data_IF_528346387709
#
_entry.id   IF_528346387709
#
_cell.length_a   1.000
_cell.length_b   1.000
_cell.length_c   1.000
_cell.angle_alpha   90.00
_cell.angle_beta   90.00
_cell.angle_gamma   90.00
#
_symmetry.space_group_name_H-M   'P 1'
#
loop_
_entity.id
_entity.type
_entity.pdbx_description
1 polymer ?
#
# COMPACT_ATOMS: atom_id res chain seq x y z
N UNK A 1 19.03 12.55 -7.27
CA UNK A 1 18.50 11.85 -8.30
C UNK A 1 17.13 12.84 -8.99
N UNK A 2 17.15 13.02 -9.86
CA UNK A 2 15.86 13.61 -10.40
C UNK A 2 14.46 12.81 -10.91
N UNK A 3 13.39 12.40 -10.03
CA UNK A 3 12.73 11.05 -10.98
C UNK A 3 12.04 10.89 -11.66
N UNK A 4 11.52 13.13 -12.30
CA UNK A 4 11.05 12.52 -13.27
C UNK A 4 11.69 12.50 -15.04
N UNK A 5 13.11 12.06 -14.66
CA UNK A 5 14.04 11.36 -15.74
C UNK A 5 14.08 10.29 -15.52
N UNK A 6 13.80 9.77 -14.76
CA UNK A 6 13.44 8.03 -15.08
C UNK A 6 11.95 7.48 -15.84
N UNK A 7 11.30 8.21 -16.38
CA UNK A 7 10.44 8.19 -17.48
C UNK A 7 8.63 7.56 -16.25
N UNK A 8 9.28 7.52 -14.95
CA UNK A 8 7.87 6.61 -14.06
C UNK A 8 6.53 7.57 -13.79
N UNK A 9 6.88 9.21 -13.63
CA UNK A 9 5.61 9.75 -13.50
C UNK A 9 5.01 10.45 -14.87
N UNK A 10 3.72 10.11 -14.10
CA UNK A 10 3.10 10.66 -15.10
C UNK A 10 2.84 12.04 -15.13
N UNK A 11 2.84 12.82 -16.43
CA UNK A 11 2.69 14.06 -16.88
C UNK A 11 1.74 14.76 -15.87
N UNK A 12 0.52 14.13 -16.01
CA UNK A 12 -0.64 14.82 -15.19
C UNK A 12 -0.67 14.34 -13.57
N UNK A 13 0.40 13.76 -13.03
CA UNK A 13 0.62 13.73 -11.45
C UNK A 13 -0.76 12.72 -10.94
N UNK A 14 -1.08 11.99 -11.92
CA UNK A 14 -1.89 10.97 -11.47
C UNK A 14 -1.99 9.49 -12.14
N UNK A 15 -2.34 8.42 -10.78
CA UNK A 15 -2.48 7.32 -11.21
C UNK A 15 -3.60 6.56 -12.04
N UNK A 16 -3.40 6.75 -13.45
CA UNK A 16 -4.94 6.41 -14.44
C UNK A 16 -4.70 4.43 -14.38
N UNK A 17 -5.37 3.84 -13.24
CA UNK A 17 -5.09 2.48 -12.65
C UNK A 17 -5.97 1.51 -13.51
N UNK A 18 -5.22 0.80 -14.37
CA UNK A 18 -5.85 0.03 -15.32
C UNK A 18 -6.48 0.75 -16.17
N UNK A 19 -6.38 2.18 -16.62
CA UNK A 19 -6.90 2.42 -18.30
C UNK A 19 -6.20 2.58 -19.23
N UNK A 20 -6.19 2.75 -20.56
CA UNK A 20 -5.85 2.83 -21.81
C UNK A 20 -4.37 3.73 -21.91
N UNK A 21 -5.02 4.67 -21.14
CA UNK A 21 -4.28 6.02 -21.08
C UNK A 21 -2.59 6.06 -20.11
N UNK A 22 -2.53 5.01 -19.48
CA UNK A 22 -1.62 4.70 -18.22
C UNK A 22 -0.38 5.13 -19.05
N UNK A 23 0.19 5.94 -17.58
CA UNK A 23 1.33 6.89 -18.76
C UNK A 23 2.40 7.04 -17.42
N UNK A 24 2.12 6.08 -15.88
CA UNK A 24 2.91 6.40 -15.18
C UNK A 24 2.30 6.73 -13.94
N UNK A 25 2.85 7.15 -12.71
CA UNK A 25 2.35 7.18 -11.41
C UNK A 25 2.40 8.60 -11.11
N UNK A 26 1.28 8.77 -10.05
CA UNK A 26 1.51 10.30 -9.68
C UNK A 26 2.17 10.06 -8.20
N UNK A 27 2.91 11.08 -8.07
CA UNK A 27 3.37 11.26 -6.27
C UNK A 27 2.39 11.72 -5.35
N UNK A 28 2.64 11.35 -4.01
CA UNK A 28 1.74 11.32 -2.85
C UNK A 28 2.70 11.26 -1.80
N UNK A 29 2.06 11.86 -0.87
CA UNK A 29 2.62 11.79 0.56
C UNK A 29 1.56 11.14 1.76
N UNK A 30 2.08 10.25 2.65
CA UNK A 30 0.73 9.74 3.63
C UNK A 30 1.60 9.18 4.24
N UNK A 31 1.16 8.48 5.88
CA UNK A 31 1.67 8.29 6.73
C UNK A 31 0.15 7.08 6.93
N UNK A 32 0.78 6.04 7.93
CA UNK A 32 0.06 4.58 8.64
C UNK A 32 0.80 4.05 9.73
N UNK A 33 0.10 3.35 10.41
CA UNK A 33 0.45 2.55 10.92
C UNK A 33 -0.74 1.43 11.58
N UNK A 34 0.01 0.18 11.78
CA UNK A 34 -0.77 -0.72 12.12
C UNK A 34 -0.19 -1.60 13.38
N UNK A 35 -1.35 -2.13 14.41
CA UNK A 35 -1.16 -2.64 15.54
C UNK A 35 -1.68 -3.93 15.25
N UNK A 36 -0.67 -5.08 15.21
CA UNK A 36 -0.73 -6.42 14.96
C UNK A 36 -0.27 -7.14 16.01
N UNK A 37 -1.69 -8.30 16.28
CA UNK A 37 -1.32 -9.34 17.39
C UNK A 37 -1.82 -10.73 16.86
N UNK A 38 -1.26 -11.67 17.29
CA UNK A 38 -2.02 -12.83 16.83
C UNK A 38 -3.46 -13.24 17.67
N UNK A 39 -4.18 -13.90 16.96
CA UNK A 39 -5.46 -13.49 16.76
C UNK A 39 -5.94 -14.13 17.83
N UNK A 40 -5.20 -15.39 19.09
CA UNK A 40 -5.83 -15.82 19.87
C UNK A 40 -5.73 -14.93 21.33
N UNK A 41 -4.76 -13.92 20.85
CA UNK A 41 -4.01 -13.32 22.15
C UNK A 41 -5.37 -11.57 22.12
N UNK A 42 -5.44 -11.62 20.78
CA UNK A 42 -6.50 -10.54 20.72
C UNK A 42 -7.87 -11.03 21.37
N UNK A 43 -8.66 -12.23 20.72
CA UNK A 43 -9.56 -12.45 21.20
C UNK A 43 -9.61 -12.45 23.05
N UNK A 44 -8.30 -13.36 23.43
CA UNK A 44 -8.15 -13.52 24.93
C UNK A 44 -8.64 -12.33 25.64
N UNK A 45 -7.91 -11.13 25.49
CA UNK A 45 -7.59 -10.12 25.56
C UNK A 45 -8.60 -9.20 25.30
N UNK A 46 -9.68 -9.15 24.44
CA UNK A 46 -10.69 -8.46 24.25
C UNK A 46 -10.59 -7.39 23.49
N UNK A 47 -9.74 -7.14 22.40
CA UNK A 47 -9.26 -6.48 21.84
C UNK A 47 -10.16 -5.96 20.04
N UNK A 48 -9.86 -4.97 20.21
CA UNK A 48 -10.83 -4.68 18.56
C UNK A 48 -10.22 -5.26 17.62
N UNK A 49 -10.40 -6.41 17.40
CA UNK A 49 -10.43 -6.89 15.51
C UNK A 49 -11.29 -6.10 14.55
N UNK A 50 -10.27 -5.64 13.81
CA UNK A 50 -10.63 -4.96 12.36
C UNK A 50 -10.74 -5.77 11.51
N UNK A 51 -9.56 -6.74 10.97
CA UNK A 51 -9.65 -8.05 10.23
C UNK A 51 -8.46 -8.79 10.71
N UNK A 52 -7.94 -10.17 10.36
CA UNK A 52 -7.44 -10.89 9.73
C UNK A 52 -6.08 -11.21 8.96
N UNK A 53 -4.84 -11.07 8.93
CA UNK A 53 -4.21 -11.18 8.23
C UNK A 53 -3.97 -12.63 8.48
N UNK A 54 -4.22 -13.76 6.95
CA UNK A 54 -4.09 -15.17 7.25
C UNK A 54 -2.80 -15.83 6.72
N UNK A 55 -1.86 -15.55 5.64
CA UNK A 55 -0.24 -15.17 5.35
C UNK A 55 -0.17 -14.56 4.56
N UNK A 56 1.32 -14.35 4.53
CA UNK A 56 2.08 -13.42 3.67
C UNK A 56 3.02 -14.13 3.04
N UNK A 57 3.59 -14.24 1.75
CA UNK A 57 4.49 -14.43 1.17
C UNK A 57 5.10 -13.91 -0.18
N UNK A 58 6.45 -13.65 -0.31
CA UNK A 58 7.22 -12.61 -0.68
C UNK A 58 8.29 -13.53 -1.85
N UNK A 59 8.29 -13.38 -3.30
CA UNK A 59 9.04 -13.69 -4.33
C UNK A 59 9.93 -12.51 -5.23
N UNK A 60 10.74 -13.61 -5.97
CA UNK A 60 11.61 -12.36 -6.72
C UNK A 60 12.18 -12.19 -8.05
#
# INVERSE_FOLDING_TARGET
>A
MNTAKLGILSPTSTCHTFDSSADGYGRAEGAGALYVKRLADAIRDGDPIRSVLRSTAVNT
#
